data_IF_607199881535
#
_entry.id   IF_607199881535
#
_cell.length_a   1.000
_cell.length_b   1.000
_cell.length_c   1.000
_cell.angle_alpha   90.00
_cell.angle_beta   90.00
_cell.angle_gamma   90.00
#
_symmetry.space_group_name_H-M   'P 1'
#
loop_
_entity.id
_entity.type
_entity.pdbx_description
1 polymer ?
#
# COMPACT_ATOMS: atom_id res chain seq x y z
N UNK A 1 24.60 12.82 5.81
CA UNK A 1 24.10 11.92 6.92
C UNK A 1 23.57 10.83 6.35
N UNK A 2 23.61 9.95 6.33
CA UNK A 2 22.70 8.78 5.68
C UNK A 2 21.29 8.93 6.13
N UNK A 3 19.86 9.01 5.22
CA UNK A 3 18.64 8.66 5.93
C UNK A 3 18.38 8.13 6.79
N UNK A 4 17.74 7.69 8.07
CA UNK A 4 17.67 7.01 9.31
C UNK A 4 16.03 6.38 9.09
N UNK A 5 15.96 5.07 8.05
CA UNK A 5 14.34 5.25 7.75
C UNK A 5 14.25 3.72 8.62
N UNK A 6 13.12 3.28 9.21
CA UNK A 6 12.44 2.48 9.93
C UNK A 6 11.11 2.49 9.30
N UNK A 7 10.74 0.92 9.16
CA UNK A 7 9.03 0.90 8.74
C UNK A 7 8.66 -0.49 9.83
N UNK A 8 7.66 0.14 10.42
CA UNK A 8 7.03 -0.80 11.65
C UNK A 8 6.29 -1.12 10.53
N UNK A 9 6.35 -2.60 10.69
CA UNK A 9 5.26 -3.79 9.66
C UNK A 9 5.17 -5.13 10.56
N UNK A 10 4.06 -5.49 9.83
CA UNK A 10 3.46 -6.73 9.71
C UNK A 10 3.75 -8.00 8.56
N UNK A 11 4.48 -8.70 8.47
CA UNK A 11 4.87 -9.49 7.54
C UNK A 11 4.01 -10.23 6.57
N UNK A 12 2.62 -10.10 6.89
CA UNK A 12 1.30 -10.58 6.57
C UNK A 12 0.41 -9.50 6.09
N UNK A 13 0.61 -8.06 6.51
CA UNK A 13 0.28 -6.69 5.61
C UNK A 13 -0.06 -6.46 4.63
N UNK A 14 -0.96 -6.39 3.70
CA UNK A 14 -0.99 -5.91 2.40
C UNK A 14 -0.75 -4.42 2.37
N UNK A 15 -1.22 -3.86 3.39
CA UNK A 15 -0.60 -2.58 3.39
C UNK A 15 0.79 -1.87 3.17
N UNK A 16 1.46 -2.81 4.23
CA UNK A 16 2.89 -2.39 4.45
C UNK A 16 3.61 -3.27 3.51
N UNK A 17 3.14 -4.62 2.74
CA UNK A 17 3.98 -4.42 1.07
C UNK A 17 3.58 -3.62 0.03
N UNK A 18 3.08 -2.61 0.26
CA UNK A 18 2.77 -1.87 -0.60
C UNK A 18 3.74 -0.77 -0.67
N UNK A 19 4.29 -0.28 0.86
CA UNK A 19 5.53 0.54 1.46
C UNK A 19 6.78 -0.55 0.94
N UNK A 20 6.50 -1.95 0.57
CA UNK A 20 8.05 -2.43 1.07
C UNK A 20 8.29 -2.47 -0.41
N UNK A 21 7.42 -2.76 -1.15
CA UNK A 21 7.53 -2.80 -2.60
C UNK A 21 7.90 -0.90 -3.21
N UNK A 22 7.24 -0.19 -2.76
CA UNK A 22 7.78 1.43 -3.12
C UNK A 22 9.35 1.63 -2.80
N UNK A 23 9.87 0.78 -1.65
CA UNK A 23 10.93 1.40 -0.95
C UNK A 23 11.57 0.58 -1.83
N UNK A 24 11.51 -0.88 -1.98
CA UNK A 24 12.14 -1.62 -3.05
C UNK A 24 12.32 -0.90 -4.38
N UNK A 25 11.58 -0.55 -5.13
CA UNK A 25 11.13 -0.01 -6.53
C UNK A 25 12.42 1.40 -6.45
N UNK A 26 12.40 2.15 -5.47
CA UNK A 26 13.52 3.23 -5.37
C UNK A 26 14.82 3.12 -5.00
N UNK A 27 15.25 1.44 -4.78
CA UNK A 27 16.32 1.21 -4.35
C UNK A 27 17.14 1.06 -2.76
N UNK A 28 15.69 1.47 -2.07
CA UNK A 28 15.75 2.13 -0.84
C UNK A 28 15.97 0.99 0.81
N UNK A 29 17.72 1.31 1.54
CA UNK A 29 17.72 0.32 2.83
C UNK A 29 16.61 1.20 3.97
N UNK A 30 16.14 0.20 4.48
CA UNK A 30 15.46 0.68 5.73
C UNK A 30 16.21 -0.45 6.80
N UNK A 31 15.53 -0.08 8.14
CA UNK A 31 14.92 -1.05 8.69
C UNK A 31 13.85 -1.73 9.06
N UNK A 32 14.03 -2.56 9.08
CA UNK A 32 12.60 -3.45 9.33
C UNK A 32 12.28 -3.75 10.74
N UNK A 33 11.17 -3.43 11.71
CA UNK A 33 10.34 -3.63 12.60
C UNK A 33 9.53 -4.21 12.60
N UNK A 34 8.94 -5.38 12.99
CA UNK A 34 8.22 -6.48 12.89
C UNK A 34 7.22 -6.20 13.94
N UNK A 35 5.68 -5.57 14.40
CA UNK A 35 5.06 -5.51 15.02
C UNK A 35 3.84 -6.72 15.43
N UNK A 36 4.10 -7.23 16.75
CA UNK A 36 2.79 -7.68 17.45
C UNK A 36 1.46 -7.49 17.06
N UNK A 37 0.70 -6.78 16.40
CA UNK A 37 -0.83 -6.48 16.60
C UNK A 37 -2.06 -6.52 17.73
N UNK A 38 -1.73 -8.11 18.67
CA UNK A 38 -2.27 -7.95 19.62
C UNK A 38 -1.86 -7.59 20.77
N UNK A 39 0.05 -7.43 21.10
CA UNK A 39 0.38 -6.37 21.75
C UNK A 39 1.03 -5.17 21.17
N UNK A 40 0.61 -4.13 20.75
CA UNK A 40 1.31 -2.96 19.88
C UNK A 40 2.43 -2.89 20.89
N UNK A 41 3.71 -2.22 20.19
CA UNK A 41 4.76 -1.72 20.88
C UNK A 41 4.39 -0.70 21.36
N UNK A 42 5.35 -0.10 22.13
CA UNK A 42 5.08 1.60 22.62
C UNK A 42 5.81 2.36 21.34
N UNK A 43 6.60 2.30 20.36
CA UNK A 43 6.90 2.69 19.60
C UNK A 43 5.79 2.74 18.22
N UNK A 44 5.06 1.98 17.96
CA UNK A 44 3.89 2.37 17.46
C UNK A 44 3.09 2.93 17.76
N UNK A 45 2.55 3.17 19.13
CA UNK A 45 1.69 3.72 19.58
C UNK A 45 2.41 5.27 20.05
N UNK A 46 3.36 5.78 19.78
CA UNK A 46 4.22 6.66 19.81
C UNK A 46 3.68 7.50 18.55
N UNK A 47 4.89 6.79 17.27
CA UNK A 47 4.53 7.37 16.10
C UNK A 47 3.34 7.36 15.28
N UNK A 48 2.16 6.50 15.43
CA UNK A 48 0.81 6.20 14.96
C UNK A 48 -0.22 6.39 16.44
N UNK A 49 -0.67 7.06 17.47
CA UNK A 49 -1.03 7.61 17.98
C UNK A 49 -2.66 7.54 17.80
N UNK A 50 -2.91 8.12 16.73
CA UNK A 50 -4.50 7.96 16.12
C UNK A 50 -4.81 7.09 15.68
N UNK A 51 -4.17 6.02 14.70
CA UNK A 51 -5.14 4.57 14.21
C UNK A 51 -4.23 3.30 14.72
N UNK A 52 -3.13 3.73 15.20
CA UNK A 52 -2.23 2.43 16.41
C UNK A 52 -2.05 1.31 15.62
N UNK A 53 -2.11 1.49 14.05
CA UNK A 53 -1.98 0.73 12.91
C UNK A 53 -0.91 0.54 11.85
N UNK A 54 0.25 -0.27 11.61
CA UNK A 54 0.89 -0.57 10.55
C UNK A 54 0.69 -0.88 9.19
N UNK A 55 1.41 0.11 8.33
CA UNK A 55 2.59 0.20 8.17
C UNK A 55 2.59 1.96 8.68
N UNK A 56 3.96 2.19 9.40
CA UNK A 56 4.42 3.33 9.83
C UNK A 56 6.14 3.71 8.98
N UNK A 57 5.78 4.43 8.22
CA UNK A 57 7.06 4.89 7.97
C UNK A 57 7.54 5.86 8.93
N UNK A 58 9.15 5.65 9.36
CA UNK A 58 9.65 6.61 10.60
C UNK A 58 10.81 7.39 9.50
N UNK A 59 10.75 7.77 8.85
CA UNK A 59 12.07 8.72 7.94
C UNK A 59 12.89 9.91 9.00
N UNK A 60 14.05 9.64 9.50
CA UNK A 60 14.38 10.60 10.54
C UNK A 60 13.72 11.64 11.35
N UNK A 61 13.22 10.13 12.30
CA UNK A 61 12.50 10.21 13.41
C UNK A 61 11.16 11.31 13.24
N UNK A 62 10.80 11.12 11.91
CA UNK A 62 9.53 11.48 11.83
C UNK A 62 8.26 10.78 11.03
N UNK A 63 7.46 10.21 11.83
CA UNK A 63 6.49 9.33 10.98
C UNK A 63 5.55 9.59 10.02
N UNK A 64 5.33 9.01 8.96
CA UNK A 64 3.96 8.67 8.17
C UNK A 64 3.55 7.89 7.78
N UNK A 65 1.87 8.08 8.26
CA UNK A 65 0.98 6.89 8.23
C UNK A 65 0.37 6.57 7.05
N UNK A 66 -0.56 5.42 7.24
CA UNK A 66 -1.49 5.56 5.62
C UNK A 66 -0.56 4.61 4.47
N UNK A 67 -0.72 3.59 4.29
CA UNK A 67 0.16 2.71 3.03
C UNK A 67 0.03 4.02 1.53
N UNK A 68 -1.24 4.24 1.48
CA UNK A 68 -0.88 4.97 0.03
C UNK A 68 0.05 6.34 0.52
N UNK A 69 -0.89 7.11 1.69
CA UNK A 69 0.76 8.54 2.06
C UNK A 69 2.12 7.60 1.68
N UNK A 70 2.23 7.17 2.47
CA UNK A 70 3.76 6.25 2.27
C UNK A 70 4.01 6.30 1.20
N UNK A 71 3.59 5.66 0.27
CA UNK A 71 4.04 5.42 -1.24
C UNK A 71 4.25 6.96 -1.84
N UNK A 72 3.24 7.75 -1.76
CA UNK A 72 3.38 9.23 -2.21
C UNK A 72 3.98 9.56 -1.53
N UNK A 73 4.64 9.73 -0.34
CA UNK A 73 5.87 10.34 0.30
C UNK A 73 7.08 9.70 -0.64
N UNK A 74 7.27 8.45 -0.29
CA UNK A 74 8.46 7.92 -0.83
C UNK A 74 8.65 8.38 -2.28
N UNK A 75 7.34 8.65 -3.51
CA UNK A 75 7.69 8.89 -4.45
C UNK A 75 7.91 10.41 -4.54
N UNK A 76 8.22 11.16 -3.40
CA UNK A 76 8.55 12.33 -4.04
C UNK A 76 9.57 12.64 -3.47
N UNK A 77 9.99 11.93 -2.56
CA UNK A 77 11.21 12.26 -1.49
C UNK A 77 12.26 11.72 -2.38
N UNK A 78 12.26 10.76 -2.90
CA UNK A 78 13.26 9.66 -3.55
C UNK A 78 13.01 9.81 -5.49
N UNK A 79 12.29 10.54 -5.81
CA UNK A 79 12.10 11.12 -7.25
C UNK A 79 12.95 11.11 -7.96
N UNK A 80 14.08 11.25 -7.81
CA UNK A 80 15.39 10.97 -8.66
C UNK A 80 16.42 10.06 -9.03
N UNK A 81 16.00 8.72 -7.83
CA UNK A 81 16.31 7.45 -7.78
C UNK A 81 15.88 6.39 -8.87
N UNK A 82 14.70 6.59 -9.26
CA UNK A 82 14.21 6.06 -10.12
C UNK A 82 12.61 6.24 -10.54
N UNK A 83 12.53 5.83 -11.36
CA UNK A 83 11.00 5.89 -12.23
C UNK A 83 10.03 6.21 -11.90
N UNK A 84 9.24 7.37 -11.50
CA UNK A 84 7.95 8.08 -10.70
C UNK A 84 7.38 6.38 -10.98
N UNK A 85 6.55 6.65 -9.30
CA UNK A 85 5.83 5.52 -9.18
C UNK A 85 4.02 5.81 -9.78
N UNK A 86 3.82 7.19 -9.51
CA UNK A 86 3.09 7.97 -9.77
C UNK A 86 3.33 8.96 -11.37
N UNK A 87 1.99 8.81 -12.35
CA UNK A 87 2.05 9.81 -13.46
C UNK A 87 2.24 11.48 -13.27
N UNK A 88 3.50 11.69 -13.70
CA UNK A 88 3.34 13.20 -14.00
C UNK A 88 2.32 14.43 -14.19
N UNK A 89 1.22 13.30 -15.30
CA UNK A 89 0.07 14.00 -15.68
C UNK A 89 -0.89 14.36 -14.73
N UNK A 90 -1.29 14.95 -14.06
CA UNK A 90 -2.09 15.34 -13.40
C UNK A 90 -3.59 14.83 -13.41
N UNK A 91 -3.86 14.58 -14.28
CA UNK A 91 -5.42 13.55 -14.79
C UNK A 91 -4.80 12.62 -14.46
N UNK A 92 -4.19 11.90 -15.40
CA UNK A 92 -3.75 10.45 -15.14
C UNK A 92 -3.22 10.13 -13.36
N UNK A 93 -2.26 10.91 -12.78
CA UNK A 93 -2.14 10.56 -11.11
C UNK A 93 -3.35 11.00 -10.79
N UNK A 94 -4.79 11.59 -11.03
CA UNK A 94 -5.89 11.15 -10.54
C UNK A 94 -6.83 10.12 -10.68
N UNK A 95 -6.33 9.27 -11.93
CA UNK A 95 -6.68 7.96 -11.97
C UNK A 95 -6.01 6.78 -11.17
N UNK A 96 -5.12 7.05 -11.37
CA UNK A 96 -4.13 6.09 -10.45
C UNK A 96 -4.74 6.10 -8.79
N UNK A 97 -4.58 7.49 -8.15
CA UNK A 97 -5.21 7.69 -6.80
C UNK A 97 -6.99 7.33 -6.27
N UNK A 98 -7.31 7.54 -7.72
CA UNK A 98 -9.10 6.82 -7.72
C UNK A 98 -8.77 5.21 -7.60
N UNK A 99 -7.85 4.58 -8.17
CA UNK A 99 -7.85 3.08 -8.20
C UNK A 99 -6.92 2.63 -6.97
N UNK A 100 -6.24 3.13 -6.39
CA UNK A 100 -5.87 3.07 -5.35
C UNK A 100 -7.03 2.87 -4.33
N UNK A 101 -7.39 3.74 -3.73
CA UNK A 101 -8.51 4.41 -3.26
C UNK A 101 -9.56 3.20 -3.63
N UNK A 102 -9.97 2.87 -4.39
CA UNK A 102 -10.91 1.94 -4.90
C UNK A 102 -10.70 0.44 -4.38
N UNK A 103 -9.04 0.16 -4.50
CA UNK A 103 -8.91 -1.16 -4.08
C UNK A 103 -8.69 -1.34 -2.05
N UNK A 104 -7.82 0.11 -1.85
CA UNK A 104 -8.25 0.47 -0.11
C UNK A 104 -9.33 0.16 0.17
N UNK A 105 -10.92 0.69 -0.50
CA UNK A 105 -12.43 0.34 0.25
C UNK A 105 -12.83 -0.42 -0.19
N UNK A 106 -12.59 -1.29 -1.37
CA UNK A 106 -13.53 -2.42 -2.03
C UNK A 106 -12.89 -4.24 -1.92
N UNK A 107 -11.68 -3.71 -1.65
CA UNK A 107 -10.90 -5.08 -2.42
C UNK A 107 -10.70 -5.74 0.04
N UNK A 108 -10.30 -4.43 0.30
CA UNK A 108 -9.86 -4.80 1.63
C UNK A 108 -11.29 -5.12 2.70
N UNK A 109 -11.89 -4.65 2.18
CA UNK A 109 -13.14 -4.45 2.49
C UNK A 109 -14.06 -5.61 3.31
N UNK A 110 -14.13 -6.08 1.43
CA UNK A 110 -14.86 -7.37 1.50
C UNK A 110 -13.81 -8.44 1.63
N UNK A 111 -12.66 -8.60 1.68
CA UNK A 111 -11.77 -9.36 1.95
C UNK A 111 -12.18 -10.00 3.34
N UNK A 112 -11.88 -9.13 4.60
CA UNK A 112 -12.32 -9.84 5.61
C UNK A 112 -14.03 -10.44 5.90
N UNK A 113 -14.51 -9.99 4.79
CA UNK A 113 -16.16 -10.73 5.30
C UNK A 113 -15.82 -12.55 4.48
N UNK A 114 -15.30 -12.33 3.58
CA UNK A 114 -14.87 -13.32 2.55
C UNK A 114 -14.11 -14.74 3.52
N UNK A 115 -12.92 -14.37 4.66
CA UNK A 115 -12.49 -15.35 5.09
C UNK A 115 -13.42 -14.90 6.66
N UNK A 116 -13.94 -14.69 7.09
CA UNK A 116 -14.37 -14.62 8.45
C UNK A 116 -15.81 -14.82 8.76
N UNK A 117 -17.09 -14.94 7.32
CA UNK A 117 -17.84 -14.98 7.75
C UNK A 117 -18.59 -16.32 6.81
N UNK A 118 -19.66 -17.57 7.34
CA UNK A 118 -20.04 -18.51 6.56
C UNK A 118 -21.73 -18.69 5.96
N UNK A 119 -21.57 -19.62 5.32
CA UNK A 119 -23.27 -19.85 4.82
C UNK A 119 -23.31 -18.47 3.34
N UNK A 120 -25.16 -18.17 3.60
CA UNK A 120 -25.14 -17.31 2.38
C UNK A 120 -24.83 -15.84 2.12
N UNK A 121 -24.04 -15.46 3.34
CA UNK A 121 -23.32 -14.26 3.77
C UNK A 121 -21.52 -14.51 3.29
N UNK A 122 -21.12 -15.67 3.21
CA UNK A 122 -20.03 -15.91 2.51
C UNK A 122 -19.97 -15.88 1.18
N UNK A 123 -20.99 -16.35 0.55
CA UNK A 123 -21.31 -16.59 -1.32
C UNK A 123 -21.76 -15.46 -1.40
N UNK A 124 -22.44 -14.38 -0.54
CA UNK A 124 -22.88 -13.20 -1.35
C UNK A 124 -21.37 -12.08 -1.07
N UNK A 125 -20.26 -12.39 0.03
CA UNK A 125 -18.93 -11.65 0.01
C UNK A 125 -18.38 -12.01 -1.36
N UNK A 126 -18.30 -13.38 -1.68
CA UNK A 126 -17.78 -14.04 -2.52
C UNK A 126 -17.98 -13.58 -4.11
N UNK A 127 -19.13 -13.41 -4.29
CA UNK A 127 -19.65 -12.60 -5.15
C UNK A 127 -19.68 -11.40 -5.72
N UNK A 128 -19.63 -10.47 -4.51
CA UNK A 128 -19.50 -8.92 -4.46
C UNK A 128 -17.90 -8.87 -5.06
N UNK A 129 -16.87 -9.64 -4.38
CA UNK A 129 -15.51 -9.88 -4.61
C UNK A 129 -15.03 -10.49 -5.52
N UNK A 130 -15.67 -11.00 -6.18
CA UNK A 130 -15.45 -11.65 -7.81
C UNK A 130 -16.37 -9.77 -9.15
N UNK A 131 -17.04 -9.76 -8.60
CA UNK A 131 -17.09 -8.48 -9.51
C UNK A 131 -15.99 -6.73 -9.04
N UNK A 132 -15.91 -6.81 -7.71
CA UNK A 132 -14.49 -5.84 -7.60
C UNK A 132 -13.54 -6.43 -8.56
N UNK A 133 -13.02 -7.50 -8.21
CA UNK A 133 -12.01 -8.49 -9.15
C UNK A 133 -12.01 -8.29 -10.91
N UNK A 134 -13.44 -7.90 -11.07
CA UNK A 134 -13.96 -7.98 -12.95
C UNK A 134 -13.96 -6.85 -13.31
N UNK A 135 -14.07 -5.11 -11.71
CA UNK A 135 -13.75 -4.36 -12.61
C UNK A 135 -12.78 -3.41 -12.70
N UNK A 136 -11.87 -3.82 -11.76
CA UNK A 136 -10.37 -4.16 -11.98
C UNK A 136 -9.79 -4.55 -13.30
N UNK A 137 -9.59 -5.76 -13.50
CA UNK A 137 -9.42 -6.58 -14.88
C UNK A 137 -10.23 -5.34 -16.08
N UNK A 138 -11.66 -4.83 -15.89
CA UNK A 138 -11.98 -4.23 -17.28
C UNK A 138 -10.98 -2.59 -17.12
N UNK A 139 -10.78 -2.39 -15.74
CA UNK A 139 -9.77 -1.17 -15.72
C UNK A 139 -7.84 -1.72 -16.52
N UNK A 140 -7.98 -2.56 -15.97
CA UNK A 140 -6.39 -2.83 -16.19
C UNK A 140 -6.84 -3.22 -18.17
N UNK A 141 -7.52 -3.30 -18.80
CA UNK A 141 -7.32 -3.89 -20.16
C UNK A 141 -6.71 -4.83 -20.78
N UNK A 142 -5.86 -4.34 -21.88
CA UNK A 142 -4.47 -4.85 -22.11
C UNK A 142 -3.57 -4.59 -22.26
N UNK A 143 -3.80 -4.00 -21.22
CA UNK A 143 -2.48 -3.38 -20.58
C UNK A 143 -1.77 -4.45 -19.55
N UNK A 144 -0.50 -4.27 -19.67
CA UNK A 144 0.84 -4.89 -18.67
C UNK A 144 0.15 -5.00 -17.20
N UNK A 145 0.68 -3.52 -16.97
CA UNK A 145 0.24 -3.41 -15.79
C UNK A 145 -0.87 -1.82 -15.46
N UNK A 146 -1.42 -1.68 -14.42
CA UNK A 146 -2.53 -0.58 -14.02
C UNK A 146 -1.52 0.51 -14.58
N UNK A 147 -0.42 0.65 -14.46
CA UNK A 147 0.85 1.99 -14.69
C UNK A 147 0.87 2.01 -16.11
N UNK A 148 0.63 1.31 -17.58
CA UNK A 148 0.75 0.79 -18.66
C UNK A 148 1.81 0.46 -18.60
N UNK A 149 2.71 0.59 -19.67
CA UNK A 149 4.32 -0.13 -19.64
C UNK A 149 5.50 0.23 -19.14
N UNK A 150 5.53 -0.59 -18.01
CA UNK A 150 6.85 -0.57 -17.26
C UNK A 150 7.83 -1.33 -18.06
N UNK A 151 8.84 -0.38 -19.38
CA UNK A 151 10.11 -1.58 -19.15
C UNK A 151 10.77 -1.77 -17.92
N UNK A 152 10.57 -3.44 -17.65
CA UNK A 152 11.85 -3.71 -16.70
C UNK A 152 12.82 -3.69 -17.06
N UNK A 153 13.68 -2.72 -16.59
CA UNK A 153 15.49 -2.40 -16.95
C UNK A 153 15.72 -3.68 -16.36
N UNK A 154 16.01 -4.78 -16.65
CA UNK A 154 16.89 -5.77 -15.85
C UNK A 154 18.11 -5.79 -16.29
#
# INVERSE_FOLDING_TARGET
>A
MEDKLVLLDLWASPFAMKVRIALAEKGIKYESKEEDLSEKGPMLLEMNPVHKKVPVLIHNGKPICESLIIVEYIDEVWHDKSTPLLPSDPYQRSQARFWADFVEKKVFGIRRKVWAVKGEDHEAAKKEFIEVLKTLEGELGDKHFFGGERELAL
#
